data_IF_159363931423
#
_entry.id   IF_159363931423
#
_cell.length_a   1.000
_cell.length_b   1.000
_cell.length_c   1.000
_cell.angle_alpha   90.00
_cell.angle_beta   90.00
_cell.angle_gamma   90.00
#
_symmetry.space_group_name_H-M   'P 1'
#
loop_
_entity.id
_entity.type
_entity.pdbx_description
1 polymer ?
#
# COMPACT_ATOMS: atom_id res chain seq x y z
N UNK A 1 12.47 -22.18 4.83
CA UNK A 1 13.37 -21.37 4.34
C UNK A 1 14.86 -21.18 5.56
N UNK A 2 16.20 -20.76 5.00
CA UNK A 2 16.95 -20.37 5.65
C UNK A 2 17.29 -19.27 6.07
N UNK A 3 18.17 -18.76 7.06
CA UNK A 3 17.97 -17.56 7.23
C UNK A 3 18.79 -16.73 6.61
N UNK A 4 19.26 -17.05 5.34
CA UNK A 4 19.71 -16.22 4.48
C UNK A 4 18.81 -15.85 3.40
N UNK A 5 17.88 -17.31 3.17
CA UNK A 5 16.73 -16.81 1.80
C UNK A 5 15.31 -16.08 2.74
N UNK A 6 15.33 -16.34 4.43
CA UNK A 6 14.56 -15.38 4.60
C UNK A 6 14.88 -13.66 4.94
N UNK A 7 16.29 -13.51 4.59
CA UNK A 7 16.52 -11.92 4.63
C UNK A 7 16.41 -11.46 3.33
N UNK A 8 17.00 -12.45 2.07
CA UNK A 8 16.56 -11.98 0.74
C UNK A 8 15.17 -11.91 0.31
N UNK A 9 14.46 -12.70 1.27
CA UNK A 9 12.81 -12.28 0.64
C UNK A 9 12.47 -11.09 1.38
N UNK A 10 12.83 -10.56 2.88
CA UNK A 10 12.95 -9.52 2.95
C UNK A 10 13.03 -8.05 2.73
N UNK A 11 14.27 -8.34 1.74
CA UNK A 11 14.73 -7.18 1.36
C UNK A 11 13.95 -7.19 0.07
N UNK A 12 13.37 -8.51 -1.08
CA UNK A 12 12.44 -8.44 -2.05
C UNK A 12 11.18 -7.76 -1.73
N UNK A 13 10.60 -8.03 -0.62
CA UNK A 13 9.52 -7.35 -0.28
C UNK A 13 9.38 -5.79 -0.22
N UNK A 14 10.54 -5.52 0.65
CA UNK A 14 10.82 -3.73 0.81
C UNK A 14 11.02 -3.15 -0.96
N UNK A 15 11.51 -3.88 -1.61
CA UNK A 15 11.61 -3.24 -3.12
C UNK A 15 10.32 -3.49 -3.92
N UNK A 16 9.72 -4.63 -3.80
CA UNK A 16 8.21 -5.19 -3.82
C UNK A 16 6.76 -4.01 -4.22
N UNK A 17 7.02 -2.93 -2.45
CA UNK A 17 6.13 -1.90 -2.53
C UNK A 17 6.40 -0.71 -2.74
N UNK A 18 6.07 0.11 -3.07
CA UNK A 18 6.10 1.44 -3.62
C UNK A 18 5.41 2.08 -2.34
N UNK A 19 5.34 3.20 -1.17
CA UNK A 19 4.69 3.40 -0.73
C UNK A 19 4.71 5.06 -0.05
N UNK A 20 3.81 5.72 -0.07
CA UNK A 20 3.59 6.97 0.66
C UNK A 20 2.58 7.40 1.26
N UNK A 21 3.04 7.84 2.20
CA UNK A 21 2.15 8.75 3.33
C UNK A 21 1.59 10.27 3.00
N UNK A 22 0.53 10.25 3.00
CA UNK A 22 -0.47 11.50 2.99
C UNK A 22 -1.51 12.08 4.44
N UNK A 23 -1.81 12.88 4.38
CA UNK A 23 -2.73 13.53 5.58
C UNK A 23 -3.71 13.69 5.23
N UNK A 24 -5.08 12.87 5.46
CA UNK A 24 -6.17 12.95 5.18
C UNK A 24 -6.62 14.30 5.82
N UNK A 25 -7.09 15.45 4.97
CA UNK A 25 -8.13 16.82 5.73
C UNK A 25 -9.52 16.38 5.89
N UNK A 26 -9.95 15.58 7.15
CA UNK A 26 -11.32 15.66 7.41
C UNK A 26 -11.49 16.46 8.84
N UNK A 27 -12.62 17.16 9.00
CA UNK A 27 -12.97 18.03 10.30
C UNK A 27 -13.49 17.02 11.31
N UNK A 28 -13.00 15.96 11.69
CA UNK A 28 -12.97 15.40 12.30
C UNK A 28 -12.09 14.68 13.58
N UNK A 29 -10.77 15.95 14.10
CA UNK A 29 -9.72 15.71 14.92
C UNK A 29 -8.69 14.57 15.28
N UNK A 30 -8.77 13.13 13.76
CA UNK A 30 -8.00 12.58 14.26
C UNK A 30 -7.45 12.38 12.84
N UNK A 31 -6.14 12.75 13.24
CA UNK A 31 -4.80 12.23 12.55
C UNK A 31 -4.14 11.49 12.61
N UNK A 32 -4.27 9.77 11.51
CA UNK A 32 -4.41 8.84 11.33
C UNK A 32 -2.92 8.88 10.50
N UNK A 33 -2.10 8.50 10.50
CA UNK A 33 -1.00 8.08 9.52
C UNK A 33 -2.02 7.19 8.41
N UNK A 34 -1.90 7.63 7.22
CA UNK A 34 -2.55 7.66 6.12
C UNK A 34 -1.34 6.93 5.15
N UNK A 35 -0.91 5.62 4.92
CA UNK A 35 -0.02 5.65 3.88
C UNK A 35 -0.61 4.42 2.22
N UNK A 36 -0.76 4.94 1.29
CA UNK A 36 -0.68 4.30 0.55
C UNK A 36 0.17 3.42 -0.41
N UNK A 37 -0.16 2.04 -0.44
CA UNK A 37 0.46 1.32 -0.82
C UNK A 37 0.21 0.69 -2.16
N UNK A 38 1.80 0.39 -3.16
CA UNK A 38 0.92 0.00 -4.43
C UNK A 38 2.29 -0.95 -4.69
N UNK A 39 1.91 -2.33 -4.74
CA UNK A 39 2.03 -3.39 -5.23
C UNK A 39 2.81 -3.86 -6.63
N UNK A 40 3.59 -3.31 -7.02
CA UNK A 40 4.95 -3.16 -8.18
C UNK A 40 4.59 -4.56 -9.01
N UNK A 41 4.64 -5.65 -8.82
CA UNK A 41 4.48 -6.54 -9.26
C UNK A 41 2.73 -6.53 -9.91
N UNK A 42 1.74 -6.14 -9.24
CA UNK A 42 0.18 -6.49 -10.01
C UNK A 42 -0.26 -5.36 -10.09
N UNK A 43 0.31 -3.93 -9.40
CA UNK A 43 -0.33 -2.61 -9.36
C UNK A 43 -1.21 -2.07 -8.56
N UNK A 44 -1.93 -3.32 -7.61
CA UNK A 44 -2.55 -2.96 -6.61
C UNK A 44 -2.18 -2.27 -5.68
N UNK A 45 -3.46 -1.18 -5.28
CA UNK A 45 -3.54 0.01 -4.26
C UNK A 45 -3.87 -0.98 -2.98
N UNK A 46 -3.16 -0.23 -1.76
CA UNK A 46 -3.69 -1.06 -0.68
C UNK A 46 -3.75 0.57 0.43
N UNK A 47 -4.79 0.69 1.07
CA UNK A 47 -5.18 1.84 2.01
C UNK A 47 -4.63 1.02 3.77
N UNK A 48 -3.36 1.33 4.08
CA UNK A 48 -3.38 1.79 5.70
C UNK A 48 -3.97 2.92 6.54
N UNK A 49 -4.67 2.49 7.49
CA UNK A 49 -5.42 3.63 8.15
C UNK A 49 -4.80 3.08 9.53
N UNK A 50 -3.97 4.02 10.14
CA UNK A 50 -2.96 4.05 11.65
C UNK A 50 -3.79 4.47 12.46
N UNK A 51 -5.31 4.23 12.71
CA UNK A 51 -6.31 4.92 13.75
C UNK A 51 -6.60 3.65 14.67
N UNK A 52 -6.45 3.59 15.90
CA UNK A 52 -6.86 2.47 17.02
C UNK A 52 -6.01 1.30 16.58
N UNK A 53 -5.07 0.77 16.10
CA UNK A 53 -4.84 -0.54 15.93
C UNK A 53 -4.33 -0.50 14.58
N UNK A 54 -4.68 0.26 13.72
CA UNK A 54 -4.21 -0.34 12.45
C UNK A 54 -5.33 -1.72 11.66
N UNK A 55 -5.53 -0.60 10.22
CA UNK A 55 -6.33 -1.19 9.18
C UNK A 55 -5.46 -1.57 7.94
N UNK A 56 -5.12 -2.31 7.01
CA UNK A 56 -4.96 -2.55 5.57
C UNK A 56 -6.23 -2.96 5.03
N UNK A 57 -6.25 -2.34 4.09
CA UNK A 57 -7.62 -3.02 3.21
C UNK A 57 -7.36 -2.51 1.60
N UNK A 58 -7.21 -3.23 0.81
CA UNK A 58 -7.10 -3.17 -0.77
C UNK A 58 -8.02 -2.48 -1.14
N UNK A 59 -8.44 -0.72 -2.14
CA UNK A 59 -9.09 -0.56 -2.60
C UNK A 59 -10.06 -1.35 -3.57
N UNK A 60 -11.08 -0.89 -3.82
CA UNK A 60 -12.23 -2.01 -4.65
C UNK A 60 -12.68 -0.91 -5.85
N UNK A 61 -12.78 -0.97 -7.12
CA UNK A 61 -13.23 -0.60 -8.04
C UNK A 61 -14.93 -0.69 -7.88
N UNK A 62 -16.13 -0.03 -8.16
CA UNK A 62 -17.34 -0.32 -8.04
C UNK A 62 -18.16 -1.82 -8.69
N UNK A 63 -17.04 -2.30 -9.37
CA UNK A 63 -17.38 -3.42 -9.84
C UNK A 63 -16.35 -4.81 -8.94
N UNK A 64 -16.38 -4.25 -7.98
CA UNK A 64 -15.43 -4.93 -7.07
C UNK A 64 -14.08 -5.82 -7.13
N UNK A 65 -13.28 -5.35 -8.33
CA UNK A 65 -12.39 -5.56 -8.58
C UNK A 65 -11.29 -5.00 -8.22
N UNK A 66 -10.17 -5.09 -7.69
CA UNK A 66 -8.61 -4.85 -6.95
C UNK A 66 -8.60 -3.55 -8.24
N UNK A 67 -8.44 -2.23 -7.58
CA UNK A 67 -8.14 -1.03 -7.78
C UNK A 67 -6.50 -1.01 -8.03
N UNK A 68 -5.94 -0.77 -9.47
CA UNK A 68 -4.66 -1.15 -10.23
C UNK A 68 -4.36 0.50 -10.00
N UNK A 69 -3.43 0.40 -10.30
CA UNK A 69 -2.77 2.37 -9.97
C UNK A 69 -2.37 2.37 -11.55
N UNK A 70 -2.73 3.28 -12.23
CA UNK A 70 -2.21 3.44 -13.91
C UNK A 70 -1.35 4.37 -13.75
N UNK A 71 -0.56 4.99 -12.77
CA UNK A 71 0.93 5.89 -13.10
C UNK A 71 1.52 4.59 -12.96
N UNK A 72 1.71 3.68 -12.24
CA UNK A 72 2.43 2.66 -12.17
C UNK A 72 2.00 1.99 -13.82
N UNK A 73 0.93 1.32 -14.20
CA UNK A 73 1.29 0.62 -15.43
C UNK A 73 2.05 1.58 -16.73
N UNK A 74 1.91 2.47 -16.36
CA UNK A 74 2.56 3.05 -17.47
C UNK A 74 3.66 3.89 -16.98
N UNK A 75 4.33 3.50 -16.13
CA UNK A 75 5.62 3.80 -15.36
C UNK A 75 6.03 5.09 -14.92
N UNK A 76 5.59 5.65 -14.75
CA UNK A 76 5.10 7.18 -13.81
C UNK A 76 5.38 6.81 -12.37
N UNK A 77 5.73 5.69 -11.78
CA UNK A 77 5.63 5.65 -10.17
C UNK A 77 7.47 5.13 -9.58
#
# INVERSE_FOLDING_TARGET
MDKQALKDYQKDLGQRFYAFGFRVAQGTGAIGATVLYVDRETGIEYLFVGMGGGSLTPLINPDGTPKINEKWRNGEL
#
